data_IF_757598754304
#
_entry.id   IF_757598754304
#
_cell.length_a   1.000
_cell.length_b   1.000
_cell.length_c   1.000
_cell.angle_alpha   90.00
_cell.angle_beta   90.00
_cell.angle_gamma   90.00
#
_symmetry.space_group_name_H-M   'P 1'
#
loop_
_entity.id
_entity.type
_entity.pdbx_description
1 polymer ?
#
# COMPACT_ATOMS: atom_id res chain seq x y z
N UNK A 1 10.64 7.42 -8.59
CA UNK A 1 10.79 6.21 -7.59
C UNK A 1 11.33 6.64 -6.39
N UNK A 2 10.61 7.72 -5.69
CA UNK A 2 11.30 7.95 -4.20
C UNK A 2 11.84 6.87 -3.05
N UNK A 3 13.21 6.35 -2.98
CA UNK A 3 13.05 5.02 -2.59
C UNK A 3 13.04 5.49 -0.76
N UNK A 4 12.39 5.82 -0.20
CA UNK A 4 12.08 5.85 1.52
C UNK A 4 11.53 4.31 1.92
N UNK A 5 10.41 3.73 1.40
CA UNK A 5 10.04 2.75 1.61
C UNK A 5 10.57 1.14 0.94
N UNK A 6 10.58 0.26 1.54
CA UNK A 6 11.34 -1.14 1.73
C UNK A 6 11.03 -1.74 0.15
N UNK A 7 11.70 -1.80 -0.89
CA UNK A 7 11.56 -2.33 -2.22
C UNK A 7 10.77 -3.81 -2.37
N UNK A 8 10.89 -4.30 -1.08
CA UNK A 8 10.09 -5.89 -1.44
C UNK A 8 8.59 -5.34 -1.38
N UNK A 9 8.41 -4.28 -0.46
CA UNK A 9 6.31 -4.20 -0.39
C UNK A 9 6.00 -3.36 -2.05
N UNK A 10 6.30 -2.20 -2.99
CA UNK A 10 6.53 -2.02 -4.12
C UNK A 10 6.39 -3.09 -4.70
N UNK A 11 7.55 -3.95 -4.83
CA UNK A 11 7.43 -5.80 -5.64
C UNK A 11 6.10 -5.83 -6.13
N UNK A 12 5.90 -6.65 -4.67
CA UNK A 12 4.82 -7.04 -3.93
C UNK A 12 3.31 -6.76 -4.47
N UNK A 13 3.06 -5.48 -4.38
CA UNK A 13 2.30 -4.49 -4.91
C UNK A 13 1.62 -4.26 -6.29
N UNK A 14 2.70 -4.16 -6.96
CA UNK A 14 2.69 -3.81 -8.47
C UNK A 14 2.12 -5.56 -8.51
N UNK A 15 2.90 -6.77 -8.42
CA UNK A 15 2.48 -7.96 -8.44
C UNK A 15 0.86 -8.42 -8.02
N UNK A 16 0.68 -7.77 -7.16
CA UNK A 16 -0.66 -7.93 -6.86
C UNK A 16 -1.83 -7.50 -7.35
N UNK A 17 -1.21 -6.37 -8.23
CA UNK A 17 -2.60 -5.15 -9.14
C UNK A 17 -2.45 -5.47 -11.04
N UNK A 18 -1.02 -5.93 -10.53
CA UNK A 18 -1.10 -7.16 -12.47
C UNK A 18 -1.76 -8.40 -12.49
N UNK A 19 -2.43 -8.87 -11.02
CA UNK A 19 -2.75 -10.13 -10.86
C UNK A 19 -4.07 -10.13 -10.62
N UNK A 20 -4.87 -8.77 -10.07
CA UNK A 20 -5.81 -8.49 -9.56
C UNK A 20 -5.98 -6.85 -9.99
N UNK A 21 -6.62 -6.47 -10.84
CA UNK A 21 -6.69 -5.40 -11.79
C UNK A 21 -8.10 -4.19 -11.23
N UNK A 22 -8.60 -5.16 -10.47
CA UNK A 22 -9.72 -4.41 -9.83
C UNK A 22 -9.52 -4.67 -8.09
N UNK A 23 -8.57 -4.56 -7.17
CA UNK A 23 -8.64 -4.84 -6.60
C UNK A 23 -7.92 -3.26 -5.91
N UNK A 24 -8.29 -3.05 -4.71
CA UNK A 24 -7.90 -1.54 -4.28
C UNK A 24 -7.12 -1.78 -3.08
N UNK A 25 -6.36 -0.83 -2.66
CA UNK A 25 -5.43 -0.48 -1.40
C UNK A 25 -5.69 0.22 -0.52
N UNK A 26 -5.60 0.13 0.75
CA UNK A 26 -5.94 0.42 1.66
C UNK A 26 -5.27 0.10 3.30
N UNK A 27 -5.10 0.96 3.82
CA UNK A 27 -4.12 0.92 4.90
C UNK A 27 -5.00 0.58 6.02
N UNK A 28 -4.52 -0.32 7.13
CA UNK A 28 -4.71 -1.00 8.39
C UNK A 28 -5.93 -0.02 9.21
N UNK A 29 -5.25 1.51 9.32
CA UNK A 29 -6.25 2.22 10.34
C UNK A 29 -7.00 3.02 9.54
N UNK A 30 -8.02 2.33 8.22
CA UNK A 30 -8.93 2.85 7.95
C UNK A 30 -10.26 1.08 7.83
N UNK A 31 -9.69 0.56 8.56
CA UNK A 31 -10.24 -1.23 8.72
C UNK A 31 -10.41 -0.59 10.96
N UNK A 32 -9.24 -0.26 11.20
CA UNK A 32 -8.95 -0.06 12.53
C UNK A 32 -8.82 0.92 13.08
N UNK A 33 -9.28 1.02 14.30
CA UNK A 33 -8.79 2.60 14.96
C UNK A 33 -6.97 2.12 15.88
N UNK A 34 -6.20 2.87 14.64
CA UNK A 34 -5.06 1.84 15.00
C UNK A 34 -3.79 3.21 14.35
N UNK A 35 -2.79 3.26 14.59
CA UNK A 35 -1.77 4.09 13.76
C UNK A 35 -1.58 3.72 12.56
N UNK A 36 -1.03 1.72 12.44
CA UNK A 36 -0.87 1.03 11.59
C UNK A 36 -1.78 1.79 10.52
N UNK A 37 -0.66 1.28 9.19
CA UNK A 37 1.00 1.24 9.02
C UNK A 37 1.59 2.57 9.29
N UNK A 38 1.26 3.88 9.77
CA UNK A 38 2.67 4.68 10.62
C UNK A 38 2.39 5.77 9.49
N UNK A 39 1.80 5.66 8.35
CA UNK A 39 1.64 6.69 6.67
C UNK A 39 0.75 6.28 6.25
N UNK A 40 0.58 7.59 5.44
CA UNK A 40 -0.55 7.30 4.01
C UNK A 40 -0.47 6.70 3.40
N UNK A 41 -1.31 5.54 3.20
CA UNK A 41 -1.07 4.36 2.44
C UNK A 41 -1.50 5.13 0.34
N UNK A 42 -3.17 5.83 1.09
CA UNK A 42 -3.92 6.43 -0.47
C UNK A 42 -2.95 7.27 -1.16
N UNK A 43 -1.79 8.17 -0.55
CA UNK A 43 -0.87 8.99 -0.95
C UNK A 43 0.71 8.42 -1.81
N UNK A 44 0.78 6.91 -0.91
CA UNK A 44 1.55 6.38 -1.93
C UNK A 44 1.22 5.57 -3.01
N UNK A 45 -0.11 4.73 -3.20
CA UNK A 45 -0.88 3.93 -4.31
C UNK A 45 -2.06 4.11 -4.36
N UNK A 46 -2.51 5.20 -4.16
CA UNK A 46 -3.82 5.88 -4.80
C UNK A 46 -4.09 6.75 -5.50
#
# INVERSE_FOLDING_TARGET
MNSRFCPLIHALIEQLNEEYPLATIHGHNEFANKACPCFDVKKEWG
#
